data_IF_665267421118
#
_entry.id   IF_665267421118
#
_cell.length_a   1.000
_cell.length_b   1.000
_cell.length_c   1.000
_cell.angle_alpha   90.00
_cell.angle_beta   90.00
_cell.angle_gamma   90.00
#
_symmetry.space_group_name_H-M   'P 1'
#
loop_
_entity.id
_entity.type
_entity.pdbx_description
1 polymer ?
#
# COMPACT_ATOMS: atom_id res chain seq x y z
N UNK A 1 -29.57 -18.52 -10.38
CA UNK A 1 -30.42 -18.32 -9.09
C UNK A 1 -30.83 -16.86 -9.05
N UNK A 2 -32.08 -16.61 -8.69
CA UNK A 2 -32.51 -15.03 -9.12
C UNK A 2 -32.89 -14.45 -7.38
N UNK A 3 -31.71 -14.16 -6.69
CA UNK A 3 -31.92 -13.30 -5.84
C UNK A 3 -32.53 -11.55 -6.08
N UNK A 4 -32.89 -10.91 -6.25
CA UNK A 4 -32.80 -9.86 -6.00
C UNK A 4 -32.18 -8.74 -5.12
N UNK A 5 -31.57 -7.69 -4.89
CA UNK A 5 -30.30 -6.86 -4.04
C UNK A 5 -31.70 -6.55 -2.80
N UNK A 6 -32.57 -6.03 -3.27
CA UNK A 6 -33.72 -6.29 -2.01
C UNK A 6 -33.94 -7.24 -0.90
N UNK A 7 -33.80 -8.25 -1.50
CA UNK A 7 -33.62 -9.64 -0.81
C UNK A 7 -32.16 -9.62 0.12
N UNK A 8 -31.25 -9.39 -0.69
CA UNK A 8 -29.75 -9.46 -0.10
C UNK A 8 -29.68 -8.52 0.87
N UNK A 9 -30.35 -6.88 0.81
CA UNK A 9 -30.42 -5.69 1.96
C UNK A 9 -31.11 -6.32 3.15
N UNK A 10 -31.93 -7.00 2.83
CA UNK A 10 -32.95 -7.16 4.09
C UNK A 10 -32.13 -8.40 4.53
N UNK A 11 -31.57 -9.62 4.32
CA UNK A 11 -31.60 -10.85 5.03
C UNK A 11 -29.88 -10.64 5.46
N UNK A 12 -28.89 -9.19 4.91
CA UNK A 12 -28.21 -8.86 6.26
C UNK A 12 -28.18 -8.04 6.96
N UNK A 13 -29.27 -6.93 6.82
CA UNK A 13 -29.98 -5.78 7.21
C UNK A 13 -28.71 -4.75 6.97
N UNK A 14 -28.66 -4.55 5.64
CA UNK A 14 -28.12 -3.55 4.70
C UNK A 14 -29.32 -2.35 4.85
N UNK A 15 -28.85 -1.37 6.02
CA UNK A 15 -29.84 0.10 5.87
C UNK A 15 -29.08 1.34 4.85
N UNK A 16 -27.84 0.98 4.58
CA UNK A 16 -27.76 2.37 4.02
C UNK A 16 -27.44 2.13 2.41
N UNK A 17 -28.02 3.14 2.12
CA UNK A 17 -28.26 2.72 0.36
C UNK A 17 -27.64 1.12 -0.27
N UNK A 18 -28.56 0.44 -0.56
CA UNK A 18 -27.92 -1.05 -0.90
C UNK A 18 -27.27 -0.77 -2.64
N UNK A 19 -28.45 0.15 -3.22
CA UNK A 19 -27.98 0.02 -5.00
C UNK A 19 -26.40 1.10 -4.76
N UNK A 20 -26.11 1.28 -3.87
CA UNK A 20 -25.02 2.38 -3.85
C UNK A 20 -23.42 1.46 -3.34
N UNK A 21 -24.27 0.67 -2.43
CA UNK A 21 -22.98 -0.07 -1.65
C UNK A 21 -22.45 -1.76 -2.57
N UNK A 22 -23.64 -1.94 -3.20
CA UNK A 22 -23.49 -3.10 -3.88
C UNK A 22 -24.04 -2.95 -5.49
N UNK A 23 -23.70 -1.88 -6.06
CA UNK A 23 -23.98 -1.14 -7.27
C UNK A 23 -23.28 -2.34 -8.65
N UNK A 24 -23.47 -2.37 -9.33
CA UNK A 24 -23.57 -3.92 -10.39
C UNK A 24 -23.99 -4.99 -9.69
N UNK A 25 -24.71 -5.16 -9.14
CA UNK A 25 -25.62 -6.61 -8.70
C UNK A 25 -26.01 -7.52 -9.81
N UNK A 26 -26.83 -6.61 -10.13
CA UNK A 26 -27.46 -7.32 -11.72
C UNK A 26 -27.06 -7.31 -12.57
N UNK A 27 -25.62 -7.04 -12.74
CA UNK A 27 -24.42 -7.34 -13.82
C UNK A 27 -23.70 -8.74 -13.17
N UNK A 28 -23.61 -8.63 -12.35
CA UNK A 28 -23.10 -10.02 -11.29
C UNK A 28 -23.72 -11.42 -11.19
N UNK A 29 -24.96 -10.68 -10.85
CA UNK A 29 -25.68 -12.02 -11.23
C UNK A 29 -26.23 -13.02 -12.77
N UNK A 30 -26.47 -12.19 -13.15
CA UNK A 30 -26.30 -12.09 -14.88
C UNK A 30 -25.29 -13.66 -14.87
N UNK A 31 -24.26 -12.94 -14.67
CA UNK A 31 -22.92 -14.29 -14.96
C UNK A 31 -22.68 -14.87 -13.82
N UNK A 32 -23.71 -15.27 -12.79
CA UNK A 32 -23.46 -16.42 -11.74
C UNK A 32 -23.41 -17.92 -12.35
N UNK A 33 -22.57 -18.73 -12.24
CA UNK A 33 -22.56 -19.99 -12.75
C UNK A 33 -24.05 -20.47 -12.15
N UNK A 34 -23.99 -22.33 -13.02
CA UNK A 34 -25.25 -22.48 -12.30
C UNK A 34 -24.50 -23.78 -11.48
N UNK A 35 -25.12 -24.03 -10.33
CA UNK A 35 -24.89 -24.83 -9.19
C UNK A 35 -23.88 -23.91 -8.12
N UNK A 36 -22.29 -24.25 -7.49
CA UNK A 36 -21.31 -23.74 -6.66
C UNK A 36 -20.82 -23.55 -7.35
N UNK A 37 -20.50 -22.37 -7.29
CA UNK A 37 -18.83 -21.76 -7.83
C UNK A 37 -18.10 -22.71 -7.64
N UNK A 38 -16.61 -22.43 -8.65
CA UNK A 38 -15.47 -23.38 -8.38
C UNK A 38 -14.50 -23.08 -7.31
N UNK A 39 -14.52 -21.92 -7.21
CA UNK A 39 -14.17 -21.45 -5.79
C UNK A 39 -14.01 -21.90 -4.40
N UNK A 40 -15.76 -22.15 -4.27
CA UNK A 40 -15.97 -22.97 -2.93
C UNK A 40 -15.83 -24.20 -3.06
N UNK A 41 -15.40 -24.71 -4.22
CA UNK A 41 -15.01 -26.46 -3.81
C UNK A 41 -13.48 -26.77 -2.86
N UNK A 42 -13.47 -27.91 -2.40
CA UNK A 42 -12.21 -28.80 -1.94
C UNK A 42 -11.05 -28.64 -2.33
N UNK A 43 -10.96 -28.90 -4.07
CA UNK A 43 -9.99 -28.68 -4.53
C UNK A 43 -9.14 -27.69 -4.81
N UNK A 44 -9.95 -26.61 -5.41
CA UNK A 44 -9.71 -25.16 -5.78
C UNK A 44 -9.13 -24.45 -4.20
N UNK A 45 -9.61 -24.38 -3.06
CA UNK A 45 -9.06 -23.28 -2.19
C UNK A 45 -8.01 -24.19 -1.65
N UNK A 46 -8.31 -25.31 -1.56
CA UNK A 46 -7.02 -26.33 -0.13
C UNK A 46 -5.72 -25.89 -1.24
N UNK A 47 -5.55 -26.12 -2.90
CA UNK A 47 -5.13 -26.03 -3.42
C UNK A 47 -4.34 -24.54 -3.10
N UNK A 48 -4.99 -23.13 -3.63
CA UNK A 48 -4.43 -21.78 -3.58
C UNK A 48 -3.87 -21.62 -2.18
N UNK A 49 -4.44 -22.53 -0.97
CA UNK A 49 -3.97 -22.15 0.47
C UNK A 49 -2.61 -22.86 0.58
N UNK A 50 -2.36 -23.73 -0.26
CA UNK A 50 -0.78 -24.66 0.01
C UNK A 50 -0.31 -23.74 -0.71
N UNK A 51 -0.53 -22.80 -1.84
CA UNK A 51 0.13 -22.25 -2.76
C UNK A 51 0.73 -20.77 -2.13
N UNK A 52 -0.38 -20.63 -1.25
CA UNK A 52 -0.24 -19.26 -0.80
C UNK A 52 0.77 -19.24 0.46
N UNK A 53 0.82 -20.53 0.88
CA UNK A 53 1.59 -20.89 2.28
C UNK A 53 0.93 -20.40 3.56
N UNK A 54 -0.57 -20.86 3.27
CA UNK A 54 -1.78 -20.64 4.72
C UNK A 54 -1.21 -22.19 5.55
N UNK A 55 -1.51 -21.71 6.96
CA UNK A 55 -0.74 -22.69 8.29
C UNK A 55 -2.11 -23.97 8.02
N UNK A 56 -2.15 -24.53 8.89
CA UNK A 56 -2.96 -26.04 8.89
C UNK A 56 -3.93 -25.21 9.45
N UNK A 57 -3.80 -24.48 10.59
CA UNK A 57 -4.99 -24.40 11.42
C UNK A 57 -6.32 -23.40 10.75
N UNK A 58 -5.58 -22.48 9.82
CA UNK A 58 -5.77 -21.45 8.74
C UNK A 58 -7.35 -22.53 7.78
N UNK A 59 -6.25 -23.72 7.59
CA UNK A 59 -7.01 -24.38 6.17
C UNK A 59 -7.97 -25.08 7.16
N UNK A 60 -7.95 -25.87 7.84
CA UNK A 60 -9.23 -26.05 8.73
C UNK A 60 -10.46 -25.65 9.58
N UNK A 61 -10.48 -24.71 8.73
CA UNK A 61 -11.69 -23.44 8.85
C UNK A 61 -12.69 -23.17 7.40
N UNK A 62 -11.51 -23.44 6.31
CA UNK A 62 -12.10 -23.43 5.24
C UNK A 62 -12.87 -23.93 4.85
N UNK A 63 -13.09 -25.49 5.04
CA UNK A 63 -14.15 -26.44 4.20
C UNK A 63 -15.36 -26.15 4.99
N UNK A 64 -15.30 -26.27 6.47
CA UNK A 64 -16.80 -25.90 7.69
C UNK A 64 -17.70 -24.68 6.65
N UNK A 65 -16.69 -23.70 6.45
CA UNK A 65 -16.83 -21.84 5.81
C UNK A 65 -17.47 -22.39 4.95
N UNK A 66 -16.60 -23.00 3.36
CA UNK A 66 -17.26 -23.15 2.24
C UNK A 66 -18.73 -23.76 2.21
N UNK A 67 -19.03 -24.68 3.51
CA UNK A 67 -19.91 -25.73 3.36
C UNK A 67 -21.01 -24.83 3.79
N UNK A 68 -21.40 -23.62 4.67
CA UNK A 68 -22.22 -23.25 5.03
C UNK A 68 -22.77 -21.70 4.27
N UNK A 69 -21.51 -21.22 3.44
CA UNK A 69 -21.60 -20.39 2.21
C UNK A 69 -22.57 -21.09 1.34
N UNK A 70 -22.12 -22.07 0.64
CA UNK A 70 -22.78 -23.00 -0.79
C UNK A 70 -24.23 -23.36 -0.10
N UNK A 71 -24.44 -23.58 1.08
CA UNK A 71 -26.01 -23.78 1.34
C UNK A 71 -26.61 -22.61 1.66
N UNK A 72 -26.62 -21.41 1.76
CA UNK A 72 -26.99 -19.99 1.98
C UNK A 72 -27.16 -19.61 0.86
N UNK A 73 -28.14 -19.30 0.22
CA UNK A 73 -28.39 -18.41 -0.64
C UNK A 73 -27.59 -17.47 -1.10
N UNK A 74 -28.19 -16.34 0.08
CA UNK A 74 -27.82 -15.08 0.46
C UNK A 74 -26.38 -14.67 0.50
N UNK A 75 -25.65 -15.98 1.35
CA UNK A 75 -23.82 -15.57 1.67
C UNK A 75 -23.46 -16.37 -0.01
N UNK A 76 -23.92 -17.31 -0.81
CA UNK A 76 -23.61 -17.40 -2.26
C UNK A 76 -23.88 -16.56 -3.25
N UNK A 77 -24.59 -15.75 -3.46
CA UNK A 77 -24.82 -15.23 -4.66
C UNK A 77 -23.79 -13.46 -3.69
N UNK A 78 -23.94 -13.48 -2.53
CA UNK A 78 -22.88 -12.47 -2.21
C UNK A 78 -21.42 -11.98 -2.56
N UNK A 79 -20.97 -13.59 -1.97
CA UNK A 79 -19.60 -14.28 -2.60
C UNK A 79 -19.46 -14.26 -4.20
N UNK A 80 -20.60 -14.48 -4.90
CA UNK A 80 -20.59 -14.46 -6.21
C UNK A 80 -20.04 -12.68 -6.26
N UNK A 81 -21.23 -11.98 -6.06
CA UNK A 81 -20.77 -10.53 -6.37
C UNK A 81 -19.43 -9.70 -5.94
N UNK A 82 -18.93 -10.18 -5.05
CA UNK A 82 -17.60 -9.54 -4.24
C UNK A 82 -16.43 -10.49 -5.25
N UNK A 83 -16.60 -11.48 -5.72
CA UNK A 83 -15.63 -12.43 -6.80
C UNK A 83 -15.60 -11.76 -7.75
N UNK A 84 -16.77 -11.10 -8.53
CA UNK A 84 -17.19 -10.78 -9.61
C UNK A 84 -16.52 -9.29 -9.90
N UNK A 85 -17.01 -8.42 -8.50
CA UNK A 85 -16.20 -7.22 -8.27
C UNK A 85 -14.64 -7.06 -8.63
N UNK A 86 -14.34 -8.25 -7.64
CA UNK A 86 -12.26 -8.17 -7.90
C UNK A 86 -11.78 -8.66 -8.63
N UNK A 87 -12.51 -9.36 -9.88
CA UNK A 87 -12.01 -9.78 -11.46
C UNK A 87 -12.40 -9.13 -12.27
N UNK A 88 -13.96 -8.30 -12.58
CA UNK A 88 -14.36 -8.31 -13.78
C UNK A 88 -14.72 -6.62 -13.34
N UNK A 89 -14.69 -5.73 -11.89
CA UNK A 89 -15.14 -4.44 -11.50
C UNK A 89 -14.09 -3.90 -11.94
N UNK A 90 -14.46 -2.62 -12.50
CA UNK A 90 -13.50 -1.30 -12.82
C UNK A 90 -13.77 -0.06 -11.88
N UNK A 91 -14.48 -0.48 -11.01
CA UNK A 91 -14.78 0.71 -10.19
C UNK A 91 -14.07 0.19 -8.55
N UNK A 92 -13.06 1.10 -7.91
CA UNK A 92 -12.60 0.97 -6.64
C UNK A 92 -13.43 0.88 -5.48
N UNK A 93 -13.63 -0.51 -4.95
CA UNK A 93 -14.66 -0.54 -3.89
C UNK A 93 -13.94 -0.89 -2.44
N UNK A 94 -14.62 -0.71 -1.11
CA UNK A 94 -14.32 -1.03 0.05
C UNK A 94 -14.82 -1.79 0.49
N UNK A 95 -15.04 -3.25 1.18
CA UNK A 95 -15.66 -3.88 1.30
C UNK A 95 -15.95 -3.89 3.30
N UNK A 96 -15.36 -2.91 3.57
CA UNK A 96 -15.45 -2.59 5.07
C UNK A 96 -16.51 -2.35 6.07
N UNK A 97 -17.48 -1.94 4.59
CA UNK A 97 -19.10 -1.44 4.55
C UNK A 97 -20.26 -2.41 4.68
N UNK A 98 -19.50 -3.73 4.08
CA UNK A 98 -20.25 -5.41 4.54
C UNK A 98 -20.74 -5.61 5.60
N UNK A 99 -21.89 -6.18 6.02
CA UNK A 99 -22.44 -6.67 7.13
C UNK A 99 -21.74 -7.37 7.91
N UNK A 100 -21.67 -7.49 9.50
CA UNK A 100 -21.19 -8.34 10.25
C UNK A 100 -21.58 -9.95 9.45
N UNK A 101 -20.73 -11.27 8.98
CA UNK A 101 -21.53 -12.46 8.89
C UNK A 101 -21.20 -13.32 9.92
N UNK A 102 -21.26 -12.84 11.28
CA UNK A 102 -21.16 -13.17 13.14
C UNK A 102 -22.34 -14.35 12.85
N UNK A 103 -23.53 -13.94 12.13
CA UNK A 103 -24.81 -15.09 12.58
C UNK A 103 -24.26 -16.22 12.25
N UNK A 104 -24.37 -15.94 11.09
CA UNK A 104 -24.17 -17.05 9.71
C UNK A 104 -22.78 -17.90 10.14
N UNK A 105 -22.05 -17.25 10.33
CA UNK A 105 -20.16 -18.35 10.46
C UNK A 105 -19.69 -18.22 11.61
N UNK A 106 -20.45 -17.10 12.28
CA UNK A 106 -20.12 -17.05 14.04
C UNK A 106 -18.01 -16.51 14.00
N UNK A 107 -17.63 -17.03 14.98
CA UNK A 107 -16.23 -16.26 14.73
C UNK A 107 -15.01 -16.80 13.73
N UNK A 108 -15.62 -17.56 12.58
CA UNK A 108 -15.00 -18.15 11.08
C UNK A 108 -15.47 -16.59 10.03
N UNK A 109 -16.09 -15.99 10.71
CA UNK A 109 -16.66 -14.96 9.65
C UNK A 109 -15.78 -14.21 8.91
N UNK A 110 -14.38 -14.43 9.62
CA UNK A 110 -13.66 -14.21 8.25
C UNK A 110 -12.98 -14.22 7.06
N UNK A 111 -13.25 -15.57 7.44
CA UNK A 111 -13.39 -16.84 6.38
C UNK A 111 -13.53 -16.39 5.05
N UNK A 112 -15.13 -15.81 5.52
CA UNK A 112 -15.64 -15.62 4.00
C UNK A 112 -14.74 -14.82 2.77
N UNK A 113 -13.70 -13.96 3.27
CA UNK A 113 -13.32 -12.99 2.74
C UNK A 113 -12.08 -13.51 1.95
N UNK A 114 -11.50 -14.45 3.20
CA UNK A 114 -10.22 -15.77 2.68
C UNK A 114 -10.66 -16.86 1.95
N UNK A 115 -11.95 -16.96 1.20
CA UNK A 115 -12.27 -17.88 0.64
C UNK A 115 -12.31 -17.30 -0.78
N UNK A 116 -12.63 -15.77 -0.50
CA UNK A 116 -12.06 -14.90 -2.14
C UNK A 116 -11.27 -14.51 -1.98
N UNK A 117 -10.16 -14.44 -1.00
CA UNK A 117 -9.01 -14.51 -1.44
C UNK A 117 -8.55 -15.02 -2.20
N UNK A 118 -8.49 -16.09 -2.10
CA UNK A 118 -7.87 -17.52 -2.88
C UNK A 118 -8.39 -17.82 -3.72
N UNK A 119 -10.07 -17.42 -3.92
CA UNK A 119 -10.52 -17.78 -5.16
C UNK A 119 -9.76 -16.73 -6.63
N UNK A 120 -9.10 -15.95 -6.21
CA UNK A 120 -8.20 -15.04 -7.08
C UNK A 120 -6.56 -15.82 -7.34
N UNK A 121 -6.79 -16.76 -6.80
CA UNK A 121 -4.97 -17.67 -7.11
C UNK A 121 -5.19 -17.78 -8.57
N UNK A 122 -5.93 -18.71 -9.07
CA UNK A 122 -5.68 -19.42 -10.15
C UNK A 122 -5.88 -18.97 -11.41
N UNK A 123 -6.40 -18.05 -11.28
CA UNK A 123 -6.73 -16.23 -12.49
C UNK A 123 -5.57 -15.33 -12.44
N UNK A 124 -5.17 -15.29 -11.32
CA UNK A 124 -3.49 -14.07 -11.11
C UNK A 124 -2.43 -15.27 -11.59
N UNK A 125 -2.25 -16.11 -11.13
CA UNK A 125 -1.28 -16.88 -11.50
C UNK A 125 -1.46 -16.96 -13.53
N UNK A 126 -2.04 -17.45 -14.09
CA UNK A 126 -2.77 -17.46 -15.17
C UNK A 126 -2.06 -16.17 -15.82
N UNK A 127 -2.48 -15.21 -15.57
CA UNK A 127 -1.85 -13.70 -15.71
C UNK A 127 -0.73 -13.47 -15.91
N UNK A 128 -0.03 -14.09 -14.47
CA UNK A 128 1.56 -13.83 -14.53
C UNK A 128 2.29 -14.88 -15.48
N UNK A 129 1.62 -16.08 -15.76
CA UNK A 129 2.11 -16.94 -16.64
C UNK A 129 2.11 -16.57 -18.03
N UNK A 130 0.85 -16.44 -18.88
CA UNK A 130 0.71 -15.25 -19.93
C UNK A 130 2.09 -14.11 -19.95
N UNK A 131 2.40 -13.41 -18.70
CA UNK A 131 3.21 -12.15 -18.52
C UNK A 131 4.81 -12.55 -18.53
N UNK A 132 4.98 -14.21 -19.01
CA UNK A 132 6.35 -14.79 -18.91
C UNK A 132 7.03 -15.09 -17.27
N UNK A 133 6.29 -14.33 -16.32
CA UNK A 133 6.83 -14.22 -15.11
C UNK A 133 7.34 -15.45 -14.26
N UNK A 134 8.96 -15.65 -13.83
CA UNK A 134 9.42 -16.77 -13.15
C UNK A 134 8.19 -17.40 -11.50
N UNK A 135 7.81 -18.69 -11.79
CA UNK A 135 6.75 -18.75 -10.97
C UNK A 135 7.35 -18.75 -9.08
N UNK A 136 8.91 -18.54 -9.14
CA UNK A 136 9.06 -18.47 -7.75
C UNK A 136 8.33 -16.96 -7.43
N UNK A 137 8.63 -15.83 -8.23
CA UNK A 137 8.14 -14.98 -8.14
C UNK A 137 6.79 -14.53 -7.54
N UNK A 138 5.62 -15.48 -8.28
CA UNK A 138 4.26 -15.77 -8.93
C UNK A 138 4.04 -15.76 -6.74
N UNK A 139 4.72 -17.34 -6.67
CA UNK A 139 4.75 -17.46 -5.37
C UNK A 139 4.82 -16.77 -4.18
N UNK A 140 5.60 -15.90 -4.45
CA UNK A 140 6.15 -15.21 -3.15
C UNK A 140 5.22 -13.85 -3.62
N UNK A 141 4.13 -13.27 -4.54
CA UNK A 141 3.53 -12.52 -4.61
C UNK A 141 2.35 -13.09 -3.82
N UNK A 142 1.96 -14.08 -4.16
CA UNK A 142 0.75 -14.83 -3.63
C UNK A 142 0.95 -14.59 -2.24
N UNK A 143 1.75 -14.57 -1.40
CA UNK A 143 2.04 -15.11 -0.24
C UNK A 143 1.40 -13.27 0.31
N UNK A 144 0.88 -12.28 -0.36
CA UNK A 144 0.29 -11.29 0.52
C UNK A 144 -0.98 -11.89 1.24
N UNK A 145 -1.89 -12.85 0.93
CA UNK A 145 -2.91 -13.97 1.45
C UNK A 145 -2.70 -13.85 2.51
N UNK A 146 -1.21 -14.51 3.14
CA UNK A 146 -0.97 -15.33 3.91
C UNK A 146 -0.76 -13.60 5.53
N UNK A 147 0.04 -12.68 4.70
CA UNK A 147 0.25 -11.61 5.23
C UNK A 147 -1.31 -11.18 5.71
N UNK A 148 -2.02 -10.59 4.80
CA UNK A 148 -3.68 -10.61 5.12
C UNK A 148 -4.30 -11.52 6.37
N UNK A 149 -3.35 -12.71 6.79
CA UNK A 149 -4.14 -13.22 7.01
C UNK A 149 -3.74 -13.41 8.50
N UNK A 150 -2.22 -12.75 8.73
CA UNK A 150 -1.42 -12.21 9.92
C UNK A 150 -1.96 -11.06 10.39
N UNK A 151 -2.49 -9.95 9.01
CA UNK A 151 -3.38 -8.67 9.99
C UNK A 151 -4.56 -9.05 10.89
N UNK A 152 -5.66 -10.14 10.30
CA UNK A 152 -7.22 -9.93 10.38
C UNK A 152 -6.59 -11.45 12.24
N UNK A 153 -5.67 -12.08 12.20
CA UNK A 153 -5.62 -12.33 13.61
C UNK A 153 -4.74 -11.21 14.47
N UNK A 154 -4.28 -10.30 14.30
CA UNK A 154 -3.65 -9.66 14.73
C UNK A 154 -5.36 -8.80 15.31
N UNK A 155 -6.16 -8.30 14.66
CA UNK A 155 -7.35 -7.64 14.87
C UNK A 155 -8.43 -8.56 15.76
N UNK A 156 -8.33 -9.54 15.00
CA UNK A 156 -8.88 -10.67 15.81
C UNK A 156 -9.44 -11.85 16.82
N UNK A 157 -8.48 -11.49 17.61
CA UNK A 157 -7.71 -12.47 18.74
C UNK A 157 -7.14 -13.94 18.05
N UNK A 158 -6.34 -13.60 17.22
CA UNK A 158 -5.89 -14.50 16.65
C UNK A 158 -7.00 -15.70 15.65
N UNK A 159 -7.93 -14.90 15.21
CA UNK A 159 -8.75 -15.95 14.18
C UNK A 159 -8.35 -15.67 12.60
N UNK A 160 -8.05 -16.53 12.02
CA UNK A 160 -7.82 -16.66 10.68
C UNK A 160 -9.00 -15.86 9.89
N UNK A 161 -8.55 -15.08 8.61
CA UNK A 161 -9.23 -14.56 7.84
C UNK A 161 -8.82 -13.12 7.14
N UNK A 162 -9.37 -12.70 6.38
CA UNK A 162 -8.99 -11.15 5.79
C UNK A 162 -9.52 -10.41 6.28
N UNK A 163 -9.13 -9.28 6.67
CA UNK A 163 -9.85 -7.59 7.05
C UNK A 163 -10.17 -7.04 5.42
N UNK A 164 -11.69 -6.48 5.78
CA UNK A 164 -12.75 -6.72 4.55
C UNK A 164 -11.85 -5.37 3.89
N UNK A 165 -11.26 -4.30 4.76
CA UNK A 165 -10.88 -3.23 3.95
C UNK A 165 -9.31 -3.72 3.16
N UNK A 166 -8.79 -4.62 2.63
CA UNK A 166 -7.51 -4.95 2.69
C UNK A 166 -8.33 -5.76 1.43
N UNK A 167 -9.06 -6.30 1.21
CA UNK A 167 -9.36 -7.76 0.03
C UNK A 167 -9.60 -6.89 -1.28
N UNK A 168 -9.49 -5.18 -1.12
CA UNK A 168 -9.80 -5.09 -2.57
C UNK A 168 -8.11 -5.04 -3.54
N UNK A 169 -7.44 -4.66 -2.44
CA UNK A 169 -5.92 -4.52 -2.47
C UNK A 169 -5.46 -5.95 -3.67
N UNK A 170 -5.68 -7.15 -2.91
CA UNK A 170 -5.90 -8.52 -4.45
C UNK A 170 -6.71 -8.23 -5.58
N UNK A 171 -7.06 -7.81 -6.13
CA UNK A 171 -7.79 -7.38 -7.44
C UNK A 171 -6.16 -6.87 -8.34
N UNK A 172 -5.41 -6.40 -7.34
CA UNK A 172 -4.23 -5.93 -8.63
C UNK A 172 -3.07 -6.86 -8.99
N UNK A 173 -3.54 -8.07 -7.63
CA UNK A 173 -2.38 -9.17 -8.15
C UNK A 173 -3.16 -10.51 -9.10
N UNK A 174 -4.45 -10.02 -8.94
CA UNK A 174 -5.34 -10.82 -10.26
C UNK A 174 -5.13 -10.61 -11.61
N UNK A 175 -4.97 -9.24 -11.49
CA UNK A 175 -4.71 -8.17 -12.67
C UNK A 175 -3.26 -7.69 -13.13
N UNK A 176 -2.73 -9.04 -12.85
CA UNK A 176 -1.10 -8.80 -12.68
C UNK A 176 -0.36 -7.90 -12.81
N UNK A 177 -0.50 -6.72 -11.97
CA UNK A 177 -0.16 -5.36 -11.82
C UNK A 177 0.56 -5.14 -10.58
N UNK A 178 0.95 -6.22 -9.32
CA UNK A 178 1.69 -6.20 -8.47
C UNK A 178 2.76 -7.15 -8.46
N UNK A 179 4.43 -7.11 -8.20
CA UNK A 179 5.19 -8.11 -7.83
C UNK A 179 6.29 -8.20 -6.85
N UNK A 180 5.94 -9.07 -5.88
CA UNK A 180 6.93 -8.76 -4.55
C UNK A 180 8.03 -9.42 -5.26
N UNK A 181 9.43 -8.87 -4.86
CA UNK A 181 10.54 -9.04 -5.66
C UNK A 181 11.60 -8.85 -4.19
N UNK A 182 11.78 -9.96 -3.96
CA UNK A 182 12.87 -9.69 -2.59
C UNK A 182 11.67 -9.28 -1.42
N UNK A 183 11.98 -7.71 -0.48
CA UNK A 183 11.54 -7.45 0.51
C UNK A 183 9.89 -6.76 0.26
N UNK A 184 10.08 -5.78 -0.90
CA UNK A 184 8.73 -5.34 -1.08
C UNK A 184 8.26 -5.96 -2.18
N UNK A 185 6.74 -5.11 -2.28
CA UNK A 185 6.19 -5.24 -3.69
C UNK A 185 6.12 -4.17 -4.32
N UNK A 186 5.92 -4.12 -5.88
CA UNK A 186 6.03 -3.08 -6.83
C UNK A 186 5.17 -3.02 -7.88
N UNK A 187 4.79 -1.96 -8.56
CA UNK A 187 3.93 -1.90 -9.52
C UNK A 187 4.72 -0.82 -10.38
N UNK A 188 4.18 -0.78 -11.96
CA UNK A 188 4.42 0.70 -12.43
C UNK A 188 3.35 1.56 -12.59
N UNK A 189 3.84 2.62 -12.37
CA UNK A 189 2.95 3.89 -12.60
C UNK A 189 3.49 5.28 -13.04
N UNK A 190 2.67 5.79 -13.41
CA UNK A 190 3.26 7.47 -13.55
C UNK A 190 3.19 7.98 -12.34
N UNK A 191 4.68 8.81 -12.61
CA UNK A 191 5.09 9.88 -11.27
C UNK A 191 3.86 10.56 -11.44
N UNK A 192 3.47 10.65 -9.77
CA UNK A 192 1.92 11.11 -9.01
C UNK A 192 2.81 12.03 -7.74
N UNK A 193 3.52 12.15 -7.54
CA UNK A 193 4.36 12.32 -6.52
C UNK A 193 4.58 14.21 -6.37
N UNK A 194 4.32 15.01 -5.06
CA UNK A 194 4.00 16.93 -5.60
C UNK A 194 6.01 16.88 -5.84
N UNK A 195 6.18 17.34 -6.98
CA UNK A 195 7.16 18.36 -7.13
C UNK A 195 8.03 17.47 -8.72
N UNK A 196 9.66 18.06 -8.52
CA UNK A 196 10.45 17.71 -9.67
C UNK A 196 11.77 17.32 -9.47
N UNK A 197 11.94 16.34 -9.43
CA UNK A 197 13.78 16.57 -8.89
C UNK A 197 14.53 16.06 -10.33
N UNK A 198 16.05 17.04 -10.04
CA UNK A 198 17.06 17.07 -10.92
C UNK A 198 18.05 16.46 -10.13
N UNK A 199 19.04 16.47 -11.34
CA UNK A 199 20.44 16.00 -10.87
C UNK A 199 21.58 17.05 -11.96
N UNK A 200 22.45 17.05 -11.06
CA UNK A 200 23.58 17.82 -11.51
C UNK A 200 24.04 17.12 -12.67
N UNK A 201 24.18 17.38 -13.56
CA UNK A 201 25.44 16.62 -14.86
C UNK A 201 26.54 16.02 -14.35
N UNK A 202 27.55 16.92 -13.59
CA UNK A 202 28.85 16.81 -13.13
C UNK A 202 28.95 15.77 -12.03
N UNK A 203 27.93 16.06 -11.13
CA UNK A 203 28.25 15.32 -9.50
C UNK A 203 27.13 14.89 -9.39
N UNK A 204 26.24 14.25 -10.28
CA UNK A 204 25.10 13.21 -10.08
C UNK A 204 24.32 13.44 -8.92
N UNK A 205 24.52 14.98 -8.23
CA UNK A 205 23.76 15.65 -6.96
C UNK A 205 22.41 15.22 -7.24
N UNK A 206 21.17 14.96 -6.33
CA UNK A 206 20.08 15.65 -6.51
C UNK A 206 19.11 16.33 -5.73
N UNK A 207 18.11 17.14 -6.28
CA UNK A 207 17.99 18.16 -5.46
C UNK A 207 15.98 17.85 -6.25
N UNK A 208 15.36 18.31 -4.97
CA UNK A 208 14.08 17.83 -5.36
C UNK A 208 13.39 19.56 -5.58
N UNK A 209 12.08 19.81 -5.64
CA UNK A 209 11.69 21.13 -5.69
C UNK A 209 10.20 21.05 -5.76
N UNK A 210 9.54 21.56 -4.39
CA UNK A 210 8.07 21.38 -4.42
C UNK A 210 7.44 22.06 -5.69
N UNK A 211 6.34 21.58 -5.81
CA UNK A 211 5.05 22.38 -6.52
C UNK A 211 5.01 23.61 -5.94
N UNK A 212 4.95 24.90 -7.19
CA UNK A 212 3.94 26.10 -6.60
C UNK A 212 2.93 26.02 -5.59
N UNK A 213 2.87 27.13 -4.83
CA UNK A 213 1.52 27.36 -4.01
C UNK A 213 1.02 26.27 -3.45
N UNK A 214 2.07 25.30 -2.59
CA UNK A 214 2.03 24.84 -1.44
C UNK A 214 2.00 25.01 -0.60
N UNK A 215 1.19 24.94 0.93
CA UNK A 215 1.54 25.09 2.17
C UNK A 215 2.01 24.58 2.96
N UNK A 216 3.32 25.11 3.53
CA UNK A 216 3.72 24.36 4.61
C UNK A 216 3.90 24.83 5.94
N UNK A 217 3.95 23.89 7.33
CA UNK A 217 4.13 24.50 8.46
C UNK A 217 5.09 24.97 8.31
N UNK A 218 5.84 25.77 9.70
CA UNK A 218 6.88 26.50 10.13
C UNK A 218 8.21 25.18 10.04
N UNK A 219 7.88 24.29 10.64
CA UNK A 219 8.93 22.84 10.21
C UNK A 219 9.41 21.86 9.17
N UNK A 220 8.99 22.57 7.65
CA UNK A 220 8.41 22.44 6.27
C UNK A 220 7.19 21.31 6.03
N UNK A 221 6.98 20.81 6.66
CA UNK A 221 5.67 19.46 6.52
C UNK A 221 4.12 20.37 5.82
N UNK A 222 3.79 19.45 5.13
CA UNK A 222 2.57 19.97 3.99
C UNK A 222 1.65 20.12 5.47
N UNK A 223 1.34 21.64 5.70
CA UNK A 223 0.58 22.00 6.68
C UNK A 223 -0.95 21.39 6.23
N UNK A 224 -2.03 21.85 7.46
CA UNK A 224 -3.50 21.93 7.52
C UNK A 224 -3.82 20.42 7.67
N UNK A 225 -2.80 19.48 8.74
CA UNK A 225 -3.21 18.05 8.73
C UNK A 225 -4.90 18.35 10.12
N UNK A 226 -5.87 17.79 9.31
CA UNK A 226 -6.94 18.11 9.95
C UNK A 226 -7.71 19.52 10.15
N UNK A 227 -7.57 20.36 8.81
CA UNK A 227 -7.90 21.14 8.98
C UNK A 227 -7.00 22.63 9.75
N UNK A 228 -6.08 22.06 10.83
CA UNK A 228 -5.50 23.34 11.37
C UNK A 228 -3.93 23.43 10.82
N UNK A 229 -4.29 24.67 10.99
CA UNK A 229 -2.81 25.32 9.88
C UNK A 229 -2.22 25.85 10.87
N UNK A 230 -0.76 26.03 10.78
CA UNK A 230 0.06 26.68 11.60
C UNK A 230 0.07 28.67 10.67
N UNK A 231 -0.65 28.73 11.31
CA UNK A 231 -1.05 30.63 11.12
C UNK A 231 0.75 31.76 11.29
N UNK A 232 1.24 31.04 12.63
CA UNK A 232 2.05 32.04 13.45
C UNK A 232 3.47 31.68 12.08
N UNK A 233 3.75 30.63 11.87
CA UNK A 233 5.50 30.24 10.93
C UNK A 233 4.71 29.71 9.44
N UNK A 234 3.65 29.13 9.34
CA UNK A 234 3.45 28.87 8.05
C UNK A 234 4.05 29.22 6.90
N UNK A 235 4.08 28.79 5.97
CA UNK A 235 4.34 29.68 4.30
C UNK A 235 4.01 29.09 3.29
N UNK A 236 4.14 29.81 2.07
CA UNK A 236 3.84 29.00 0.53
C UNK A 236 4.58 28.82 -0.21
N UNK A 237 5.14 27.63 -0.78
CA UNK A 237 6.08 27.73 -1.80
C UNK A 237 5.90 28.19 -2.93
N UNK A 238 7.33 27.94 -3.52
CA UNK A 238 7.31 28.86 -4.86
C UNK A 238 7.57 28.28 -5.86
N UNK A 239 7.67 28.09 -7.03
CA UNK A 239 8.19 26.90 -7.98
C UNK A 239 8.32 27.88 -9.59
N UNK A 240 9.31 28.08 -9.66
CA UNK A 240 9.40 28.85 -11.51
C UNK A 240 10.34 28.37 -12.47
N UNK A 241 10.06 27.82 -13.88
CA UNK A 241 10.97 27.18 -14.57
C UNK A 241 11.28 28.19 -15.86
N UNK A 242 12.14 29.15 -16.12
CA UNK A 242 12.36 29.91 -16.77
C UNK A 242 13.79 30.36 -17.56
N UNK A 243 13.84 30.92 -18.69
CA UNK A 243 15.52 31.38 -18.74
C UNK A 243 16.29 30.07 -18.98
N UNK A 244 16.54 29.08 -18.72
CA UNK A 244 17.53 27.96 -18.47
C UNK A 244 17.44 27.72 -17.16
N UNK A 245 16.38 28.62 -16.24
CA UNK A 245 16.90 28.48 -14.86
C UNK A 245 15.70 27.48 -14.17
N UNK A 246 16.08 26.75 -13.13
CA UNK A 246 14.85 26.49 -12.25
C UNK A 246 15.15 27.32 -10.62
N UNK A 247 13.86 28.06 -10.16
CA UNK A 247 13.88 29.01 -9.21
C UNK A 247 12.51 28.08 -8.16
N UNK A 248 12.58 27.92 -6.98
CA UNK A 248 11.84 27.87 -6.31
C UNK A 248 12.72 26.99 -3.99
N UNK A 249 11.48 26.34 -4.05
CA UNK A 249 11.75 25.84 -2.45
C UNK A 249 11.91 24.57 -3.08
N UNK A 250 13.24 23.77 -2.38
CA UNK A 250 13.73 22.70 -2.61
C UNK A 250 13.37 21.75 -0.92
N UNK A 251 12.99 20.77 -1.52
CA UNK A 251 13.06 20.27 -0.76
C UNK A 251 14.51 19.43 0.41
N UNK A 252 14.69 19.16 1.30
CA UNK A 252 15.13 18.48 2.20
C UNK A 252 15.63 16.77 1.86
N UNK A 253 16.10 16.20 1.45
CA UNK A 253 16.26 14.89 1.64
C UNK A 253 16.21 13.88 2.98
N UNK A 254 16.36 14.92 4.04
CA UNK A 254 15.63 14.90 5.35
C UNK A 254 14.67 14.35 5.01
N UNK A 255 13.09 14.93 4.70
CA UNK A 255 11.99 14.77 4.14
C UNK A 255 11.00 15.65 4.86
N UNK A 256 11.77 17.06 4.67
CA UNK A 256 10.90 18.23 4.85
C UNK A 256 11.39 19.59 3.84
N UNK A 257 10.49 20.28 3.51
CA UNK A 257 10.77 21.41 2.56
C UNK A 257 11.46 22.31 3.32
N UNK A 258 12.21 23.13 2.42
CA UNK A 258 12.71 24.59 2.56
C UNK A 258 12.50 25.52 2.49
N UNK A 259 12.07 26.63 3.31
CA UNK A 259 11.59 28.03 3.22
C UNK A 259 12.68 28.90 2.03
N UNK A 260 13.80 28.61 2.23
CA UNK A 260 14.66 29.32 1.52
C UNK A 260 15.09 29.20 0.19
N UNK A 261 14.44 29.94 -0.69
CA UNK A 261 14.65 29.65 -2.11
C UNK A 261 15.91 29.13 -2.91
N UNK A 262 15.90 28.36 -4.03
CA UNK A 262 17.33 28.33 -4.37
C UNK A 262 16.93 28.23 -5.91
N UNK A 263 18.20 28.74 -6.87
CA UNK A 263 17.85 28.61 -8.32
C UNK A 263 19.66 27.33 -8.48
N UNK A 264 18.84 26.75 -9.62
CA UNK A 264 19.39 26.26 -10.34
C UNK A 264 19.22 26.43 -12.02
N UNK A 265 21.15 26.16 -12.44
CA UNK A 265 20.73 26.06 -14.40
C UNK A 265 20.36 25.17 -14.71
N UNK A 266 19.69 24.71 -15.44
CA UNK A 266 19.22 23.69 -16.61
C UNK A 266 20.68 23.48 -17.65
N UNK A 267 21.40 24.63 -17.80
CA UNK A 267 23.40 23.96 -18.04
C UNK A 267 23.57 22.87 -17.43
N UNK A 268 23.91 23.08 -16.39
CA UNK A 268 24.56 22.03 -15.21
C UNK A 268 23.63 20.94 -14.69
N UNK A 269 22.29 21.36 -14.54
CA UNK A 269 21.32 20.65 -13.64
C UNK A 269 20.28 19.88 -15.43
N UNK A 270 19.72 18.86 -14.97
CA UNK A 270 18.76 18.04 -15.56
C UNK A 270 17.68 17.40 -15.10
N UNK A 271 16.29 17.02 -15.62
CA UNK A 271 15.61 16.40 -14.78
C UNK A 271 15.45 15.01 -14.41
N UNK A 272 16.11 14.25 -13.12
CA UNK A 272 15.58 13.16 -12.98
C UNK A 272 14.60 12.11 -12.98
N UNK A 273 13.07 13.16 -12.52
CA UNK A 273 12.39 12.55 -11.98
C UNK A 273 10.74 13.76 -12.30
N UNK A 274 10.17 13.94 -13.04
CA UNK A 274 9.31 14.76 -13.27
C UNK A 274 7.40 14.05 -13.48
N UNK A 275 6.39 14.86 -13.18
CA UNK A 275 5.29 14.04 -13.66
C UNK A 275 5.16 13.78 -14.79
N UNK A 276 4.21 12.27 -14.65
CA UNK A 276 4.16 11.59 -15.73
C UNK A 276 5.66 10.26 -16.16
N UNK A 277 6.14 10.78 -15.78
CA UNK A 277 7.22 9.74 -15.85
C UNK A 277 7.07 8.40 -15.32
N UNK A 278 7.53 7.29 -15.92
CA UNK A 278 7.12 5.99 -14.79
C UNK A 278 8.26 5.63 -14.20
N UNK A 279 7.53 5.45 -13.06
CA UNK A 279 8.32 5.20 -11.88
C UNK A 279 7.47 3.22 -11.63
N UNK A 280 8.86 2.98 -10.69
CA UNK A 280 8.24 1.95 -9.97
C UNK A 280 7.69 2.31 -8.62
N UNK A 281 6.43 1.76 -8.34
CA UNK A 281 5.71 2.63 -7.06
C UNK A 281 5.98 1.22 -6.29
N UNK A 282 6.31 1.23 -5.20
CA UNK A 282 6.68 0.57 -4.15
C UNK A 282 5.49 0.04 -3.36
N UNK A 283 5.38 -1.05 -2.51
CA UNK A 283 4.66 -0.95 -1.60
C UNK A 283 5.37 -2.09 -0.41
N UNK A 284 4.46 -1.65 0.59
CA UNK A 284 5.57 -2.66 2.10
C UNK A 284 4.81 -3.18 2.00
N UNK A 285 4.52 -4.70 2.00
CA UNK A 285 3.87 -5.85 2.37
C UNK A 285 4.13 -6.35 4.02
N UNK A 286 3.66 -6.67 4.94
CA UNK A 286 3.51 -7.19 6.07
C UNK A 286 4.71 -8.08 6.33
N UNK A 287 5.09 -8.54 7.73
CA UNK A 287 6.07 -9.33 7.87
C UNK A 287 7.76 -9.12 8.56
N UNK A 288 7.75 -7.37 8.69
CA UNK A 288 8.80 -6.80 9.07
C UNK A 288 10.08 -7.27 8.45
N UNK A 289 11.85 -7.56 8.95
CA UNK A 289 12.95 -7.77 7.67
C UNK A 289 12.97 -7.12 7.34
N UNK A 290 13.18 -5.88 7.51
CA UNK A 290 13.36 -4.18 6.00
C UNK A 290 14.65 -4.12 6.46
N UNK A 291 15.91 -5.27 7.07
CA UNK A 291 17.45 -4.87 6.48
C UNK A 291 17.86 -4.06 5.51
N UNK A 292 18.73 -3.05 5.86
CA UNK A 292 19.10 -2.27 4.42
C UNK A 292 19.62 -3.23 3.49
N UNK A 293 20.51 -4.63 3.94
CA UNK A 293 20.65 -5.76 2.60
C UNK A 293 19.55 -6.05 1.83
N UNK A 294 18.39 -6.51 2.69
CA UNK A 294 17.12 -7.05 2.13
C UNK A 294 16.45 -5.91 1.29
N UNK A 295 16.77 -4.73 1.80
CA UNK A 295 15.49 -3.60 1.00
C UNK A 295 16.75 -3.20 -0.09
N UNK A 296 17.89 -3.16 -0.18
CA UNK A 296 19.04 -3.01 -1.05
C UNK A 296 18.78 -3.84 -2.50
N UNK A 297 18.81 -5.22 -2.05
CA UNK A 297 18.82 -6.52 -2.98
C UNK A 297 17.09 -6.52 -3.36
N UNK A 298 16.16 -5.61 -2.47
CA UNK A 298 14.85 -5.73 -3.38
C UNK A 298 14.81 -4.82 -4.55
N UNK A 299 15.35 -3.56 -3.94
CA UNK A 299 15.69 -2.71 -5.12
C UNK A 299 16.13 -2.81 -6.57
N UNK A 300 17.64 -3.70 -6.31
CA UNK A 300 18.10 -4.37 -7.29
C UNK A 300 17.33 -5.52 -8.39
N UNK A 301 16.46 -5.79 -7.61
CA UNK A 301 15.42 -6.89 -8.07
C UNK A 301 15.00 -6.68 -9.25
N UNK A 302 14.48 -5.43 -8.46
CA UNK A 302 13.00 -4.23 -8.75
C UNK A 302 13.43 -3.64 -10.31
N UNK A 303 14.67 -3.02 -10.31
CA UNK A 303 14.99 -2.19 -11.52
C UNK A 303 15.25 -3.26 -12.76
N UNK A 304 16.23 -4.36 -12.54
CA UNK A 304 16.24 -5.62 -13.12
C UNK A 304 14.92 -6.23 -13.79
N UNK A 305 14.16 -6.67 -12.90
CA UNK A 305 12.67 -6.85 -12.95
C UNK A 305 12.16 -6.32 -14.36
N UNK A 306 11.64 -4.81 -13.69
CA UNK A 306 11.18 -3.96 -14.80
C UNK A 306 12.12 -3.54 -15.95
N UNK A 307 13.04 -3.21 -15.77
CA UNK A 307 13.52 -3.33 -17.38
C UNK A 307 13.91 -4.07 -18.07
N UNK A 308 14.12 -5.52 -17.55
CA UNK A 308 13.84 -6.80 -18.67
C UNK A 308 11.92 -7.26 -18.75
N UNK A 309 11.26 -6.65 -18.39
CA UNK A 309 10.21 -6.77 -18.51
C UNK A 309 8.73 -6.17 -19.15
N UNK A 310 9.18 -5.01 -18.75
CA UNK A 310 8.57 -3.69 -19.41
C UNK A 310 9.64 -2.66 -19.72
N UNK A 311 10.33 -3.01 -21.06
CA UNK A 311 11.02 -2.25 -21.51
C UNK A 311 10.62 -1.10 -22.04
N UNK A 312 9.24 -0.90 -22.33
CA UNK A 312 8.47 0.24 -23.26
C UNK A 312 8.77 1.24 -21.99
N UNK A 313 8.25 0.90 -20.51
CA UNK A 313 7.90 1.97 -19.71
C UNK A 313 9.27 2.17 -18.65
N UNK A 314 10.31 2.19 -19.18
CA UNK A 314 11.77 2.78 -18.68
C UNK A 314 11.46 4.12 -17.40
N UNK A 315 11.66 3.06 -16.36
CA UNK A 315 12.16 3.87 -15.02
C UNK A 315 13.13 4.08 -14.61
N UNK A 316 13.39 5.24 -13.93
CA UNK A 316 14.99 5.06 -13.70
C UNK A 316 14.96 5.57 -12.05
N UNK A 317 13.71 5.50 -11.64
CA UNK A 317 13.05 5.96 -9.95
C UNK A 317 12.22 4.87 -9.51
N UNK A 318 12.19 4.43 -8.31
CA UNK A 318 11.95 3.46 -7.02
C UNK A 318 11.11 4.59 -6.19
N UNK A 319 9.73 4.47 -6.48
CA UNK A 319 8.96 5.88 -5.17
C UNK A 319 8.12 5.30 -4.39
N UNK A 320 7.80 5.76 -3.49
CA UNK A 320 7.05 5.46 -2.07
C UNK A 320 5.88 6.48 -1.20
N UNK A 321 5.26 6.79 -1.16
CA UNK A 321 4.26 7.25 -0.02
C UNK A 321 4.03 6.14 1.31
N UNK A 322 4.32 6.19 2.44
CA UNK A 322 4.08 6.01 3.51
C UNK A 322 4.30 6.36 4.64
N UNK A 323 3.48 6.20 5.73
CA UNK A 323 3.78 6.07 7.08
C UNK A 323 4.99 5.81 7.76
N UNK A 324 5.54 4.64 7.25
CA UNK A 324 6.90 4.40 7.54
C UNK A 324 7.93 5.44 7.11
N UNK A 325 7.69 6.31 6.29
CA UNK A 325 8.51 7.43 5.97
C UNK A 325 8.58 8.64 6.88
N UNK A 326 7.68 8.20 8.31
CA UNK A 326 7.54 9.32 9.22
C UNK A 326 8.86 9.61 9.70
N UNK A 327 9.53 10.88 9.75
CA UNK A 327 11.06 11.29 10.44
C UNK A 327 10.82 11.41 11.29
N UNK A 328 9.90 11.29 12.33
CA UNK A 328 9.57 11.38 13.91
C UNK A 328 10.15 9.93 14.18
N UNK A 329 10.64 9.06 13.50
CA UNK A 329 10.81 8.02 14.52
C UNK A 329 12.81 7.81 14.10
N UNK A 330 12.70 8.76 13.30
CA UNK A 330 14.68 8.66 13.69
C UNK A 330 14.75 9.01 14.67
N UNK A 331 14.75 9.60 15.47
CA UNK A 331 14.68 9.92 16.85
C UNK A 331 14.22 9.00 17.58
N UNK A 332 13.08 8.34 17.82
CA UNK A 332 12.32 7.43 18.40
C UNK A 332 13.04 6.07 18.52
N UNK A 333 13.15 5.37 17.12
CA UNK A 333 13.48 3.92 16.55
C UNK A 333 14.87 4.21 15.94
N UNK A 334 16.06 4.55 16.68
CA UNK A 334 17.16 4.88 15.70
C UNK A 334 18.17 3.71 15.29
N UNK A 335 17.38 2.67 16.10
CA UNK A 335 18.81 1.38 15.47
C UNK A 335 17.41 0.32 14.80
N UNK A 336 16.15 1.05 14.54
CA UNK A 336 15.38 0.20 13.95
C UNK A 336 15.84 -0.16 12.52
N UNK A 337 15.74 -1.79 11.79
CA UNK A 337 15.73 -1.14 10.23
C UNK A 337 14.79 -0.69 8.94
N UNK A 338 13.83 -0.36 9.71
CA UNK A 338 12.67 1.16 9.29
C UNK A 338 13.76 2.45 9.18
N UNK A 339 14.17 2.79 9.81
CA UNK A 339 15.26 4.31 10.04
C UNK A 339 16.63 3.93 9.33
N UNK A 340 16.77 2.93 9.63
CA UNK A 340 18.40 2.43 8.71
C UNK A 340 18.14 2.35 7.27
N UNK A 341 17.07 1.83 7.32
CA UNK A 341 16.45 2.43 5.49
C UNK A 341 15.76 3.73 5.11
N UNK A 342 15.11 4.60 5.77
CA UNK A 342 15.03 5.82 5.57
C UNK A 342 16.31 6.66 5.53
N UNK A 343 16.85 6.32 5.91
CA UNK A 343 18.33 7.15 5.58
C UNK A 343 19.15 6.73 4.55
N UNK A 344 18.86 5.83 3.76
CA UNK A 344 19.20 5.45 2.39
C UNK A 344 18.37 6.47 1.28
N UNK A 345 17.34 7.14 1.52
CA UNK A 345 16.58 7.61 1.05
C UNK A 345 16.74 9.05 0.58
N UNK A 346 16.05 9.65 -0.57
CA UNK A 346 15.50 10.69 -0.61
C UNK A 346 14.49 11.16 -0.26
N UNK A 347 14.12 11.40 1.12
CA UNK A 347 12.98 11.92 1.14
C UNK A 347 12.31 12.59 1.07
N UNK A 348 11.16 13.77 1.03
CA UNK A 348 10.42 14.92 0.94
C UNK A 348 9.08 14.58 1.75
N UNK A 349 7.98 15.73 2.28
CA UNK A 349 7.21 15.85 2.74
C UNK A 349 5.74 15.54 1.71
N UNK A 350 4.84 14.29 2.52
CA UNK A 350 3.41 14.71 1.80
C UNK A 350 2.17 14.87 2.73
N UNK A 351 1.13 14.73 2.43
CA UNK A 351 -0.34 15.77 2.49
C UNK A 351 -0.57 14.54 3.83
N UNK A 352 -0.15 14.43 5.42
CA UNK A 352 -0.79 13.61 5.92
C UNK A 352 -2.03 13.80 6.93
N UNK A 353 -2.80 12.66 7.30
CA UNK A 353 -4.10 12.28 7.81
C UNK A 353 -3.62 12.16 9.23
N UNK A 354 -2.88 12.60 9.83
CA UNK A 354 -2.26 12.72 11.34
C UNK A 354 -2.48 11.79 11.96
N UNK A 355 -3.00 10.52 11.48
CA UNK A 355 -2.93 9.57 12.35
C UNK A 355 -2.66 7.82 10.98
N UNK A 356 -1.48 8.54 10.41
CA UNK A 356 -0.96 7.45 9.49
C UNK A 356 -0.29 6.60 9.83
N UNK A 357 -0.67 5.46 9.72
CA UNK A 357 0.51 4.23 9.93
C UNK A 357 -0.59 3.15 10.63
N UNK A 358 -1.68 4.33 11.87
CA UNK A 358 -1.91 3.30 12.92
C UNK A 358 -2.78 1.89 12.54
N UNK A 359 -3.71 1.90 11.49
CA UNK A 359 -4.12 0.69 10.78
C UNK A 359 -3.32 -0.14 10.50
N UNK A 360 -1.93 -0.07 9.97
CA UNK A 360 -1.14 -1.14 9.87
C UNK A 360 -0.35 -1.74 11.07
N UNK A 361 -0.08 -0.63 11.90
CA UNK A 361 0.65 -1.37 13.49
C UNK A 361 -0.31 -1.92 13.83
N UNK A 362 -1.87 -1.62 13.94
CA UNK A 362 -2.73 -2.17 15.18
C UNK A 362 -3.77 -3.19 14.67
N UNK A 363 -4.07 -3.05 13.42
CA UNK A 363 -4.85 -3.70 12.46
C UNK A 363 -6.62 -3.68 12.44
N UNK A 364 -6.67 -2.26 13.56
CA UNK A 364 -7.78 -1.93 14.13
C UNK A 364 -7.56 -0.46 14.80
N UNK A 365 -8.89 0.25 14.84
CA UNK A 365 -8.74 1.36 15.59
C UNK A 365 -9.17 1.37 16.79
N UNK A 366 -8.78 2.24 17.69
CA UNK A 366 -8.83 2.16 19.16
C UNK A 366 -9.44 3.77 19.32
N UNK A 367 -10.41 3.42 20.26
CA UNK A 367 -11.19 5.17 20.38
C UNK A 367 -10.36 5.60 21.68
N UNK A 368 -9.97 4.81 22.76
CA UNK A 368 -9.21 4.74 24.12
C UNK A 368 -7.53 4.14 23.65
N UNK A 369 -6.88 5.06 23.20
CA UNK A 369 -5.72 4.65 23.39
C UNK A 369 -5.08 3.87 24.23
N UNK A 370 -5.54 3.74 25.39
CA UNK A 370 -4.85 3.45 26.59
C UNK A 370 -4.88 1.61 26.61
N UNK A 371 -6.48 1.20 25.59
CA UNK A 371 -6.52 -0.41 24.90
C UNK A 371 -5.55 -0.45 24.01
N UNK A 372 -5.14 0.53 23.47
CA UNK A 372 -4.00 -0.30 22.43
C UNK A 372 -2.86 -1.09 22.86
N UNK A 373 -2.16 -2.34 22.35
CA UNK A 373 -1.45 -3.02 22.51
C UNK A 373 -0.14 -1.94 22.66
N UNK A 374 0.92 -1.81 23.41
CA UNK A 374 2.57 -1.24 24.06
C UNK A 374 3.29 -2.56 24.09
N UNK A 375 3.49 -3.82 23.09
CA UNK A 375 4.26 -4.67 22.74
C UNK A 375 5.37 -4.89 22.36
N UNK A 376 5.64 -3.67 21.31
CA UNK A 376 6.56 -3.57 20.59
C UNK A 376 6.82 -1.96 21.05
N UNK A 377 8.77 -1.65 20.28
CA UNK A 377 9.23 -0.49 20.35
C UNK A 377 8.35 0.50 19.64
N UNK A 378 8.05 0.24 18.04
CA UNK A 378 7.02 0.63 16.90
C UNK A 378 5.34 0.84 18.32
N UNK A 379 4.92 0.16 18.05
CA UNK A 379 3.62 0.37 19.11
C UNK A 379 3.89 1.53 20.07
N UNK A 380 4.65 1.55 20.92
CA UNK A 380 5.16 2.81 22.15
C UNK A 380 5.34 3.91 21.81
N UNK A 381 6.42 3.83 20.65
CA UNK A 381 6.61 5.24 19.50
C UNK A 381 5.42 5.85 19.04
N UNK A 382 4.66 5.11 18.51
CA UNK A 382 3.44 5.39 17.90
C UNK A 382 2.11 6.11 18.49
N UNK A 383 2.06 6.09 19.78
CA UNK A 383 1.10 5.70 21.10
C UNK A 383 1.63 7.14 21.63
N UNK A 384 3.04 7.04 21.67
CA UNK A 384 3.63 8.10 22.80
C UNK A 384 3.54 9.56 21.70
N UNK A 385 3.37 9.76 20.79
CA UNK A 385 3.79 10.82 19.53
C UNK A 385 1.75 10.97 19.61
N UNK A 386 1.40 10.48 19.84
CA UNK A 386 -0.53 10.39 19.68
C UNK A 386 -0.95 10.88 21.22
N UNK A 387 -0.27 10.56 22.31
CA UNK A 387 -0.43 10.86 23.70
C UNK A 387 -0.15 12.29 24.16
N UNK A 388 1.06 12.77 23.37
CA UNK A 388 2.00 13.95 23.70
C UNK A 388 1.06 14.90 22.68
N UNK A 389 -0.12 14.82 22.14
CA UNK A 389 -0.97 15.70 21.26
C UNK A 389 -0.49 15.94 19.86
N UNK A 390 1.02 15.21 19.92
CA UNK A 390 1.41 15.16 17.98
C UNK A 390 0.78 14.43 17.15
N UNK A 391 0.54 14.36 16.11
CA UNK A 391 -0.12 13.79 14.73
C UNK A 391 0.85 12.93 14.34
N UNK A 392 0.22 11.43 14.31
CA UNK A 392 1.39 10.72 13.02
C UNK A 392 1.54 11.45 11.51
N UNK A 393 2.56 11.49 10.96
CA UNK A 393 1.99 11.33 9.42
C UNK A 393 2.97 10.52 8.88
N UNK A 394 2.94 10.82 7.35
CA UNK A 394 3.13 10.17 6.30
C UNK A 394 4.72 10.84 5.83
N UNK A 395 5.45 10.18 4.98
CA UNK A 395 6.52 10.82 4.02
C UNK A 395 6.64 9.92 2.52
N UNK A 396 6.82 10.97 1.90
CA UNK A 396 7.52 10.56 0.26
C UNK A 396 8.76 9.71 0.18
N UNK A 397 9.02 8.99 -0.19
CA UNK A 397 10.83 8.60 -0.95
C UNK A 397 10.78 8.39 -2.41
N UNK A 398 11.66 9.03 -2.64
CA UNK A 398 12.25 8.48 -4.15
C UNK A 398 13.65 7.98 -4.27
N UNK A 399 14.16 7.04 -4.88
CA UNK A 399 15.38 6.05 -5.40
C UNK A 399 15.62 6.41 -6.57
N UNK A 400 17.28 6.65 -7.32
CA UNK A 400 17.22 6.57 -8.45
C UNK A 400 18.17 5.34 -8.44
N UNK A 401 17.85 4.85 -9.63
CA UNK A 401 18.65 3.57 -10.18
C UNK A 401 20.11 4.08 -10.76
N UNK A 402 21.02 4.97 -10.58
CA UNK A 402 22.07 5.53 -10.30
C UNK A 402 22.83 5.00 -9.22
N UNK A 403 21.79 5.68 -8.00
CA UNK A 403 22.50 5.69 -6.54
C UNK A 403 22.48 4.34 -6.20
N UNK A 404 22.30 3.21 -7.00
CA UNK A 404 21.89 1.54 -6.30
C UNK A 404 23.50 1.22 -5.75
N UNK A 405 24.82 2.00 -6.78
CA UNK A 405 25.82 1.23 -5.99
C UNK A 405 26.30 1.99 -5.37
N UNK A 406 25.67 3.09 -4.21
CA UNK A 406 25.84 3.97 -3.15
C UNK A 406 24.98 3.58 -2.28
N UNK A 407 24.49 2.91 -2.27
CA UNK A 407 23.46 2.07 -0.96
C UNK A 407 24.23 1.44 0.18
N UNK A 408 24.14 1.81 1.40
CA UNK A 408 24.54 1.87 2.25
C UNK A 408 25.62 2.92 3.14
N UNK A 409 25.58 3.69 1.95
CA UNK A 409 26.81 5.47 2.02
C UNK A 409 26.23 6.05 2.76
N UNK A 410 24.39 6.12 2.46
CA UNK A 410 23.62 7.39 2.75
C UNK A 410 23.70 8.85 1.80
N UNK A 411 23.78 8.21 0.74
CA UNK A 411 24.39 9.55 -0.48
C UNK A 411 23.45 10.45 -0.27
N UNK A 412 22.48 10.24 0.08
CA UNK A 412 21.65 11.81 -0.05
C UNK A 412 21.52 11.98 1.38
N UNK A 413 22.23 12.04 2.68
CA UNK A 413 22.31 12.59 3.86
C UNK A 413 23.42 13.42 4.00
N UNK A 414 24.67 12.53 3.01
CA UNK A 414 26.37 13.43 2.97
C UNK A 414 25.79 15.13 2.35
N UNK A 415 24.59 15.45 1.49
CA UNK A 415 24.81 16.89 1.39
C UNK A 415 23.76 17.08 1.91
N UNK A 416 24.38 17.49 3.51
CA UNK A 416 24.15 18.54 4.61
C UNK A 416 24.96 19.98 4.46
N UNK A 417 25.23 19.78 3.30
CA UNK A 417 26.24 21.72 3.36
C UNK A 417 24.67 22.28 1.86
N UNK A 418 23.65 22.45 2.02
CA UNK A 418 22.86 22.19 1.26
C UNK A 418 22.66 24.09 1.99
#
# INVERSE_FOLDING_TARGET
MNISLAQIADHFGITENPDKLLSGWNEAMMTMPEGIPSFLTPDSFLSSSKFCGLDQGTENTLLPSAEIISKDKSLLALSWYVFYCLTEGTVYRTYDKLPSFKKELGDNSGIFFMLLALSLVPGARKTYEKMNIPENIIKDTMKEIEGFNGNHKVANDNRPGILPNQLHWLSNYYKGKLFRLGRFEYKLEPFHFPGTFYRNRKTGQKIGFTPDSIRFDGDGFVDGIGEVFDEKNGWTSSFKEEDGLVSGNPYSPLGFAIKEKKSISLNDWEPALKANDWTIDLHIPPGGGMTPEACRDSFKTAFEFFNTHFPEKKSSAIVCNSWIFNTQFEKLLPDSNMVKFMQELYLFPVQSGGRDGFFFVFCREYANLAEAPRKTSLQKAMLGILESGRKLRSGGMAFFIEDIGKFGKQAYREVRKF
#
